data_IF_050622968362
#
_entry.id   IF_050622968362
#
_cell.length_a   1.000
_cell.length_b   1.000
_cell.length_c   1.000
_cell.angle_alpha   90.00
_cell.angle_beta   90.00
_cell.angle_gamma   90.00
#
_symmetry.space_group_name_H-M   'P 1'
#
loop_
_entity.id
_entity.type
_entity.pdbx_description
1 polymer ?
#
# COMPACT_ATOMS: atom_id res chain seq x y z
N UNK A 1 -16.44 3.55 66.68
CA UNK A 1 -15.24 2.44 66.96
C UNK A 1 -16.14 1.17 65.91
N UNK A 2 -16.13 0.75 64.85
CA UNK A 2 -14.57 -0.49 64.86
C UNK A 2 -14.15 0.18 63.16
N UNK A 3 -12.90 0.10 63.44
CA UNK A 3 -11.98 -0.32 62.84
C UNK A 3 -11.61 -0.79 61.24
N UNK A 4 -10.72 -0.19 60.88
CA UNK A 4 -10.72 -0.28 59.10
C UNK A 4 -10.00 -1.55 59.10
N UNK A 5 -9.49 -2.12 58.02
CA UNK A 5 -8.73 -3.34 57.46
C UNK A 5 -8.38 -2.90 56.12
N UNK A 6 -6.99 -2.57 56.19
CA UNK A 6 -6.27 -2.52 54.70
C UNK A 6 -6.31 -3.96 54.02
N UNK A 7 -6.72 -3.67 52.94
CA UNK A 7 -6.30 -4.83 51.53
C UNK A 7 -4.78 -4.08 50.87
N UNK A 8 -4.44 -4.64 50.71
CA UNK A 8 -2.88 -5.18 49.93
C UNK A 8 -3.86 -5.02 48.24
N UNK A 9 -2.83 -4.50 47.60
CA UNK A 9 -3.42 -4.16 45.86
C UNK A 9 -2.36 -4.41 44.93
N UNK A 10 -1.63 -5.09 45.01
CA UNK A 10 -0.37 -5.43 43.93
C UNK A 10 -0.65 -4.78 42.28
N UNK A 11 -0.10 -4.13 41.88
CA UNK A 11 -0.16 -3.54 41.00
C UNK A 11 0.49 -4.84 39.74
N UNK A 12 -0.52 -5.09 39.00
CA UNK A 12 0.08 -5.86 37.21
C UNK A 12 0.90 -5.00 36.70
N UNK A 13 1.79 -6.07 36.79
CA UNK A 13 3.31 -5.54 35.91
C UNK A 13 3.25 -5.51 34.84
N UNK A 14 3.26 -4.48 34.04
CA UNK A 14 3.62 -4.03 32.54
C UNK A 14 4.04 -5.37 31.72
N UNK A 15 3.04 -5.67 30.99
CA UNK A 15 3.75 -6.39 29.81
C UNK A 15 4.31 -5.36 28.93
N UNK A 16 5.13 -5.64 28.04
CA UNK A 16 6.07 -4.92 27.18
C UNK A 16 4.78 -5.59 25.98
N UNK A 17 4.69 -4.00 25.61
CA UNK A 17 3.97 -3.86 24.02
C UNK A 17 4.99 -4.16 22.63
N UNK A 18 4.72 -5.50 22.18
CA UNK A 18 5.49 -6.16 21.34
C UNK A 18 5.03 -5.24 20.18
N UNK A 19 5.64 -3.95 19.89
CA UNK A 19 4.98 -3.78 18.27
C UNK A 19 5.54 -4.62 16.88
N UNK A 20 4.28 -5.63 17.06
CA UNK A 20 4.45 -6.42 15.72
C UNK A 20 4.64 -5.54 14.16
N UNK A 21 5.99 -5.25 13.86
CA UNK A 21 6.26 -4.45 12.46
C UNK A 21 5.39 -5.45 11.50
N UNK A 22 4.63 -4.27 10.91
CA UNK A 22 3.94 -5.17 10.13
C UNK A 22 5.37 -6.06 8.93
N UNK A 23 5.52 -7.34 8.38
CA UNK A 23 6.43 -7.50 7.93
C UNK A 23 6.54 -7.27 6.16
N UNK A 24 7.52 -6.45 5.64
CA UNK A 24 7.61 -6.03 4.52
C UNK A 24 7.06 -7.49 3.49
N UNK A 25 6.48 -6.65 2.56
CA UNK A 25 5.77 -7.83 1.66
C UNK A 25 7.35 -8.58 0.82
N UNK A 26 7.43 -9.62 1.21
CA UNK A 26 8.53 -10.20 0.67
C UNK A 26 7.77 -11.47 -0.11
N UNK A 27 8.54 -10.60 -1.38
CA UNK A 27 8.33 -11.43 -2.75
C UNK A 27 8.33 -12.64 -3.37
N UNK A 28 7.24 -13.60 -3.04
CA UNK A 28 7.06 -14.78 -3.13
C UNK A 28 8.28 -14.87 -4.96
N UNK A 29 9.07 -15.62 -4.63
CA UNK A 29 10.01 -16.44 -6.00
C UNK A 29 8.75 -16.97 -6.94
N UNK A 30 8.44 -17.30 -8.33
CA UNK A 30 7.61 -18.02 -8.33
C UNK A 30 8.15 -19.50 -8.45
N UNK A 31 6.95 -20.59 -7.82
CA UNK A 31 7.35 -21.94 -7.74
C UNK A 31 7.81 -22.16 -9.39
N UNK A 32 9.17 -23.10 -9.29
CA UNK A 32 9.69 -23.45 -10.68
C UNK A 32 8.89 -24.91 -11.23
N UNK A 33 8.66 -24.56 -12.49
CA UNK A 33 8.47 -25.42 -13.24
C UNK A 33 8.85 -25.62 -14.29
N UNK A 34 9.66 -26.55 -14.59
CA UNK A 34 10.87 -27.26 -15.59
C UNK A 34 10.47 -26.14 -17.10
N UNK A 35 11.71 -26.08 -17.60
CA UNK A 35 11.59 -25.31 -18.58
C UNK A 35 12.65 -24.48 -19.12
N UNK A 36 14.24 -26.05 -19.45
CA UNK A 36 15.49 -24.46 -19.68
C UNK A 36 15.62 -23.26 -20.43
N UNK A 37 15.83 -22.14 -20.38
CA UNK A 37 16.13 -21.19 -21.24
C UNK A 37 16.51 -20.22 -20.57
N UNK A 38 17.49 -19.22 -21.26
CA UNK A 38 18.93 -19.06 -20.15
C UNK A 38 18.40 -17.50 -19.29
N UNK A 39 19.13 -17.77 -18.57
CA UNK A 39 18.99 -17.16 -16.40
C UNK A 39 19.70 -15.96 -16.74
N UNK A 40 20.67 -15.28 -18.13
CA UNK A 40 20.47 -14.18 -17.86
C UNK A 40 19.96 -12.74 -18.31
N UNK A 41 18.53 -13.45 -18.94
CA UNK A 41 17.57 -12.16 -19.53
C UNK A 41 16.87 -11.61 -18.40
N UNK A 42 16.49 -12.75 -17.29
CA UNK A 42 15.43 -12.37 -16.32
C UNK A 42 15.88 -11.18 -15.15
N UNK A 43 16.90 -11.17 -14.81
CA UNK A 43 16.90 -10.40 -13.56
C UNK A 43 17.11 -8.55 -13.57
N UNK A 44 17.26 -8.43 -15.01
CA UNK A 44 17.34 -6.80 -15.42
C UNK A 44 15.51 -6.36 -15.72
N UNK A 45 14.50 -6.70 -15.19
CA UNK A 45 13.19 -6.23 -15.79
C UNK A 45 11.79 -5.67 -14.69
N UNK A 46 12.65 -5.49 -13.38
CA UNK A 46 11.94 -5.06 -12.23
C UNK A 46 12.92 -4.41 -11.28
N UNK A 47 14.30 -3.74 -11.84
CA UNK A 47 15.69 -2.83 -11.38
C UNK A 47 14.70 -2.22 -9.99
N UNK A 48 13.45 -1.65 -10.05
CA UNK A 48 13.61 -0.56 -8.71
C UNK A 48 12.04 -1.00 -7.91
N UNK A 49 11.97 -2.04 -8.16
CA UNK A 49 11.18 -2.71 -7.20
C UNK A 49 11.25 -2.24 -5.60
N UNK A 50 12.34 -3.45 -5.47
CA UNK A 50 12.76 -3.45 -3.91
C UNK A 50 13.17 -1.74 -3.44
N UNK A 51 13.02 -0.81 -4.24
CA UNK A 51 12.89 0.15 -3.74
C UNK A 51 11.72 0.77 -3.54
N UNK A 52 10.84 0.46 -4.44
CA UNK A 52 9.10 0.84 -4.56
C UNK A 52 8.67 1.02 -3.31
N UNK A 53 8.84 -0.45 -3.10
CA UNK A 53 8.32 -1.22 -1.61
C UNK A 53 9.00 -0.73 -0.36
N UNK A 54 10.25 -0.44 -0.22
CA UNK A 54 10.64 0.66 0.60
C UNK A 54 9.91 1.93 0.60
N UNK A 55 10.14 2.74 -0.15
CA UNK A 55 9.68 4.00 -0.28
C UNK A 55 8.31 3.75 0.36
N UNK A 56 7.43 3.04 -0.15
CA UNK A 56 5.76 2.81 0.17
C UNK A 56 5.92 2.00 1.42
N UNK A 57 6.61 1.56 2.30
CA UNK A 57 6.80 1.17 3.75
C UNK A 57 6.44 2.21 4.27
N UNK A 58 7.48 3.38 4.19
CA UNK A 58 8.03 4.58 4.65
C UNK A 58 6.84 5.42 4.88
N UNK A 59 6.61 5.52 3.73
CA UNK A 59 5.23 6.51 3.71
C UNK A 59 4.29 6.05 4.31
N UNK A 60 3.79 4.57 4.20
CA UNK A 60 2.66 3.76 4.79
C UNK A 60 2.64 4.03 6.66
N UNK A 61 4.06 4.05 7.27
CA UNK A 61 4.06 3.96 8.15
C UNK A 61 3.92 5.64 8.63
N UNK A 62 4.04 6.38 8.11
CA UNK A 62 3.74 7.72 8.36
C UNK A 62 2.37 8.11 8.13
N UNK A 63 1.26 7.40 7.37
CA UNK A 63 -0.12 7.09 7.58
C UNK A 63 -0.49 6.51 8.66
N UNK A 64 0.35 5.58 9.48
CA UNK A 64 -0.21 4.64 10.39
C UNK A 64 -0.10 5.72 11.68
N UNK A 65 0.93 6.71 11.56
CA UNK A 65 0.72 7.38 12.77
C UNK A 65 0.09 8.40 12.56
N UNK A 66 -0.57 9.15 11.54
CA UNK A 66 -1.33 10.13 11.25
C UNK A 66 -3.10 9.54 11.72
N UNK A 67 -3.26 7.88 11.66
CA UNK A 67 -4.22 7.07 11.85
C UNK A 67 -4.72 6.75 13.72
N UNK A 68 -3.31 7.17 14.23
CA UNK A 68 -3.30 6.61 15.62
C UNK A 68 -2.92 8.33 16.46
N UNK A 69 -3.12 9.52 15.28
CA UNK A 69 -3.63 10.85 16.11
C UNK A 69 -2.94 11.48 16.26
N UNK A 70 -1.62 11.08 15.28
CA UNK A 70 -0.27 12.20 15.02
C UNK A 70 -0.17 12.21 13.47
N UNK A 71 -1.20 13.28 13.07
CA UNK A 71 -1.38 13.22 11.17
C UNK A 71 -0.44 14.48 10.96
N UNK A 72 0.44 14.93 12.17
CA UNK A 72 1.24 16.27 11.57
C UNK A 72 2.78 15.58 11.82
N UNK A 73 3.40 15.42 10.26
CA UNK A 73 4.54 15.19 9.90
C UNK A 73 5.92 16.21 9.14
N UNK A 74 7.21 15.94 9.56
CA UNK A 74 7.86 16.92 8.51
C UNK A 74 8.27 16.22 7.00
N UNK A 75 7.99 16.33 5.83
CA UNK A 75 8.16 16.24 4.67
C UNK A 75 9.14 17.27 4.01
N UNK A 76 10.38 17.01 3.77
CA UNK A 76 11.10 17.76 2.84
C UNK A 76 11.61 19.15 3.53
N UNK A 77 11.22 19.06 4.86
CA UNK A 77 11.62 20.08 6.00
C UNK A 77 10.32 21.31 5.84
N UNK A 78 9.07 20.70 5.23
CA UNK A 78 8.07 21.16 5.83
C UNK A 78 6.91 20.68 6.49
N UNK A 79 6.06 21.26 7.42
CA UNK A 79 5.04 20.85 8.05
C UNK A 79 4.09 20.32 7.01
N UNK A 80 3.54 19.15 6.89
CA UNK A 80 2.38 19.10 6.54
C UNK A 80 1.29 17.67 7.43
N UNK A 81 0.00 17.59 6.98
CA UNK A 81 -0.95 16.78 7.64
C UNK A 81 -1.63 15.67 7.06
N UNK A 82 -1.13 14.90 6.80
CA UNK A 82 -1.33 13.47 6.72
C UNK A 82 -3.08 13.05 6.78
N UNK A 83 -3.58 12.57 5.88
CA UNK A 83 -4.72 12.02 6.54
C UNK A 83 -4.89 10.39 6.92
N UNK A 84 -5.45 10.14 7.26
CA UNK A 84 -5.41 8.49 8.00
C UNK A 84 -6.10 8.30 7.19
N UNK A 85 -5.11 6.61 6.02
CA UNK A 85 -5.86 6.34 5.08
C UNK A 85 -7.26 5.22 5.56
N UNK A 86 -7.83 4.86 4.71
CA UNK A 86 -9.19 3.92 4.69
C UNK A 86 -8.15 2.51 5.08
N UNK A 87 -9.27 2.05 5.73
CA UNK A 87 -9.39 0.14 5.79
C UNK A 87 -10.67 -0.28 5.52
N UNK A 88 -10.59 -0.94 5.11
CA UNK A 88 -12.10 -1.96 4.46
C UNK A 88 -12.02 -3.16 4.99
N UNK A 89 -13.34 -3.22 5.11
CA UNK A 89 -13.84 -4.27 6.19
C UNK A 89 -13.84 -5.75 4.98
N UNK A 90 -14.37 -5.63 3.69
CA UNK A 90 -14.06 -6.68 2.61
C UNK A 90 -14.01 -6.34 1.59
N UNK A 91 -14.05 -7.27 0.63
CA UNK A 91 -13.45 -6.85 -0.86
C UNK A 91 -14.75 -5.74 -1.27
N UNK A 92 -16.16 -6.66 -1.37
CA UNK A 92 -17.43 -5.48 -1.78
C UNK A 92 -17.00 -3.92 -0.76
N UNK A 93 -16.49 -3.57 -0.29
CA UNK A 93 -16.28 -2.45 0.15
C UNK A 93 -14.80 -1.54 -0.96
N UNK A 94 -13.91 -2.89 -1.18
CA UNK A 94 -13.11 -2.12 -2.30
C UNK A 94 -13.30 -2.18 -3.28
N UNK A 95 -14.20 -3.09 -3.92
CA UNK A 95 -14.56 -2.98 -5.32
C UNK A 95 -15.37 -1.82 -5.56
N UNK A 96 -16.79 -1.53 -4.46
CA UNK A 96 -17.09 -0.03 -4.15
C UNK A 96 -16.48 1.50 -4.72
N UNK A 97 -15.09 0.97 -3.49
CA UNK A 97 -13.68 2.49 -3.57
C UNK A 97 -13.54 2.78 -4.74
N UNK A 98 -12.61 1.32 -5.61
CA UNK A 98 -12.15 1.52 -6.49
C UNK A 98 -13.25 2.18 -7.88
N UNK A 99 -14.34 1.70 -7.91
CA UNK A 99 -15.06 2.42 -8.59
C UNK A 99 -15.24 4.03 -8.70
N UNK A 100 -15.51 3.94 -7.25
CA UNK A 100 -15.67 5.56 -6.95
C UNK A 100 -14.08 6.36 -7.65
N UNK A 101 -13.25 5.66 -7.17
CA UNK A 101 -12.15 6.65 -7.68
C UNK A 101 -11.69 6.60 -8.87
N UNK A 102 -11.66 5.33 -10.12
CA UNK A 102 -11.78 5.54 -11.32
C UNK A 102 -12.89 6.45 -12.02
N UNK A 103 -13.90 6.90 -11.44
CA UNK A 103 -15.04 7.98 -11.47
C UNK A 103 -14.95 8.98 -11.22
N UNK A 104 -13.36 9.39 -10.63
CA UNK A 104 -13.32 10.74 -9.99
C UNK A 104 -12.78 11.46 -11.89
N UNK A 105 -13.16 12.69 -11.74
CA UNK A 105 -13.24 13.87 -13.10
C UNK A 105 -11.38 13.76 -12.86
N UNK A 106 -10.94 14.27 -12.26
CA UNK A 106 -8.81 14.36 -12.37
C UNK A 106 -8.10 13.23 -12.73
N UNK A 107 -9.04 11.66 -12.04
CA UNK A 107 -8.65 10.92 -12.84
C UNK A 107 -8.74 10.29 -13.89
N UNK A 108 -10.36 10.29 -14.49
CA UNK A 108 -10.26 10.60 -15.97
C UNK A 108 -9.92 11.14 -16.57
N UNK A 109 -9.85 12.60 -16.38
CA UNK A 109 -9.21 13.73 -17.21
C UNK A 109 -7.57 13.14 -17.57
N UNK A 110 -6.89 12.51 -16.56
CA UNK A 110 -5.05 12.14 -16.28
C UNK A 110 -5.10 10.73 -17.18
N UNK A 111 -6.25 10.03 -16.67
CA UNK A 111 -5.70 8.48 -17.57
C UNK A 111 -6.85 7.97 -18.53
N UNK A 112 -8.21 8.85 -18.18
CA UNK A 112 -9.19 8.26 -19.64
C UNK A 112 -9.84 7.74 -19.18
N UNK A 113 -10.86 6.99 -19.71
CA UNK A 113 -11.75 5.81 -18.95
C UNK A 113 -11.38 4.18 -18.73
N UNK A 114 -11.27 3.88 -17.54
CA UNK A 114 -10.47 2.82 -17.06
C UNK A 114 -11.69 1.73 -16.82
N UNK A 115 -11.52 0.65 -17.22
CA UNK A 115 -12.53 -0.02 -16.31
C UNK A 115 -12.35 -0.91 -14.95
N UNK A 116 -13.20 -1.25 -14.09
CA UNK A 116 -12.76 -1.80 -12.84
C UNK A 116 -12.06 -2.75 -12.83
N UNK A 117 -11.15 -3.42 -11.91
CA UNK A 117 -11.01 -4.25 -12.00
C UNK A 117 -11.65 -5.44 -11.16
N UNK A 118 -11.47 -6.58 -11.37
CA UNK A 118 -12.28 -7.74 -10.42
C UNK A 118 -11.08 -8.14 -9.21
N UNK A 119 -11.85 -8.36 -8.42
CA UNK A 119 -11.52 -8.49 -7.52
C UNK A 119 -11.70 -10.48 -6.73
N UNK A 120 -10.66 -11.11 -5.73
CA UNK A 120 -10.60 -12.35 -5.92
C UNK A 120 -9.85 -12.38 -4.62
N UNK A 121 -10.77 -13.13 -3.25
CA UNK A 121 -9.47 -13.74 -2.30
C UNK A 121 -8.54 -14.42 -2.87
N UNK A 122 -7.12 -14.50 -2.03
CA UNK A 122 -6.13 -15.57 -2.59
C UNK A 122 -5.97 -16.11 -1.36
N UNK A 123 -5.27 -17.41 -0.90
CA UNK A 123 -5.08 -18.15 -0.14
C UNK A 123 -3.34 -17.49 0.38
N UNK A 124 -3.45 -17.54 1.28
CA UNK A 124 -2.09 -17.28 1.97
C UNK A 124 -1.86 -15.63 2.19
N UNK A 125 -0.59 -15.03 3.06
CA UNK A 125 -0.77 -14.00 4.06
C UNK A 125 0.30 -13.50 3.43
N UNK A 126 0.51 -13.20 2.47
CA UNK A 126 2.55 -12.52 1.97
C UNK A 126 2.34 -11.26 1.32
N UNK A 127 1.19 -11.26 0.12
CA UNK A 127 1.16 -10.12 -0.99
C UNK A 127 -0.22 -10.25 -1.11
N UNK A 128 -0.72 -9.22 -1.68
CA UNK A 128 -2.11 -8.54 -2.49
C UNK A 128 -0.95 -8.38 -4.11
N UNK A 129 -1.87 -8.63 -5.01
CA UNK A 129 -1.02 -8.51 -6.21
C UNK A 129 -1.79 -8.43 -7.51
N UNK A 130 -1.87 -7.59 -8.14
CA UNK A 130 -2.48 -7.69 -9.73
C UNK A 130 -2.45 -8.59 -10.78
N UNK A 131 -3.32 -9.60 -11.23
CA UNK A 131 -2.69 -10.22 -12.14
C UNK A 131 -3.63 -9.97 -13.64
N UNK A 132 -2.89 -10.38 -14.35
CA UNK A 132 -3.76 -9.90 -16.29
C UNK A 132 -4.74 -10.83 -16.25
N UNK A 133 -5.78 -10.71 -17.14
CA UNK A 133 -5.81 -9.19 -17.58
C UNK A 133 -6.57 -7.86 -16.82
N UNK A 134 -6.72 -8.30 -15.68
CA UNK A 134 -7.51 -7.24 -14.40
C UNK A 134 -8.11 -7.68 -13.38
N UNK A 135 -7.38 -8.55 -12.87
CA UNK A 135 -8.06 -9.13 -11.46
C UNK A 135 -6.63 -8.90 -10.28
N UNK A 136 -7.37 -8.22 -9.53
CA UNK A 136 -6.57 -7.68 -8.21
C UNK A 136 -7.15 -9.34 -7.01
N UNK A 137 -5.92 -9.91 -6.59
CA UNK A 137 -6.14 -10.58 -5.95
C UNK A 137 -5.19 -10.59 -4.73
N UNK A 138 -6.56 -10.56 -3.61
CA UNK A 138 -5.81 -9.88 -2.16
C UNK A 138 -6.37 -11.05 -0.53
N UNK A 139 -5.51 -11.29 -0.19
CA UNK A 139 -5.39 -11.85 0.80
C UNK A 139 -6.00 -11.60 2.34
N UNK A 140 -6.96 -12.22 2.58
CA UNK A 140 -7.74 -11.79 3.91
C UNK A 140 -7.17 -12.81 4.94
N UNK A 141 -6.31 -12.60 6.08
CA UNK A 141 -6.40 -13.61 7.15
C UNK A 141 -7.20 -13.69 7.48
N UNK A 142 -7.10 -15.19 8.14
CA UNK A 142 -8.17 -15.30 9.24
C UNK A 142 -7.76 -14.92 10.59
N UNK A 143 -6.88 -14.27 11.13
CA UNK A 143 -6.80 -14.01 12.53
C UNK A 143 -5.98 -12.64 11.86
N UNK A 144 -5.69 -11.49 12.82
CA UNK A 144 -4.83 -10.58 12.88
C UNK A 144 -5.80 -9.23 11.96
N UNK A 145 -4.61 -7.82 11.77
CA UNK A 145 -5.65 -7.36 10.99
C UNK A 145 -5.01 -7.56 9.45
N UNK A 146 -6.02 -7.01 8.65
CA UNK A 146 -6.02 -7.22 7.15
C UNK A 146 -5.09 -6.25 6.40
N UNK A 147 -3.96 -6.25 6.84
CA UNK A 147 -2.78 -5.29 5.88
C UNK A 147 -3.74 -5.27 4.47
N UNK A 148 -3.68 -6.15 3.47
CA UNK A 148 -4.16 -5.74 2.35
C UNK A 148 -5.70 -5.21 1.77
N UNK A 149 -5.90 -5.01 3.18
CA UNK A 149 -7.63 -3.67 2.99
C UNK A 149 -7.08 -2.50 3.64
N UNK A 150 -5.49 -2.17 3.20
CA UNK A 150 -5.32 -0.76 3.66
C UNK A 150 -5.39 -0.24 2.07
N UNK A 151 -5.63 1.14 2.06
CA UNK A 151 -6.41 2.21 1.20
C UNK A 151 -5.04 2.71 -0.01
N UNK A 152 -3.57 2.46 0.91
CA UNK A 152 -2.28 2.25 -0.25
C UNK A 152 -2.31 1.15 -0.45
N UNK A 153 -2.47 0.01 0.10
CA UNK A 153 -2.16 -1.25 -0.66
C UNK A 153 -3.08 -1.25 -2.08
N UNK A 154 -4.13 -0.90 -1.26
CA UNK A 154 -5.38 -1.43 -2.56
C UNK A 154 -5.15 -0.01 -4.23
N UNK A 155 -4.01 0.95 -3.48
CA UNK A 155 -3.88 2.15 -4.60
C UNK A 155 -2.95 1.54 -5.37
N UNK A 156 -1.89 0.72 -4.87
CA UNK A 156 -0.61 0.08 -5.24
C UNK A 156 -1.59 -0.97 -6.64
N UNK A 157 -1.96 -1.70 -6.15
CA UNK A 157 -2.28 -2.57 -7.19
C UNK A 157 -3.19 -2.38 -8.18
N UNK A 158 -4.21 -0.96 -7.94
CA UNK A 158 -4.95 0.07 -9.11
C UNK A 158 -4.11 0.65 -9.76
N UNK A 159 -2.50 1.07 -9.45
CA UNK A 159 -1.88 1.75 -10.11
C UNK A 159 -1.45 0.19 -11.05
N UNK A 160 -1.23 -0.82 -10.95
CA UNK A 160 -0.82 -1.46 -11.75
C UNK A 160 -1.89 -2.00 -12.56
N UNK A 161 -3.47 -2.35 -12.23
CA UNK A 161 -4.41 -2.30 -13.46
C UNK A 161 -4.41 -1.22 -14.51
N UNK A 162 -4.05 0.10 -14.09
CA UNK A 162 -4.32 1.44 -14.99
C UNK A 162 -3.16 1.42 -15.83
N UNK A 163 -2.09 1.19 -15.29
CA UNK A 163 -0.81 1.24 -15.83
C UNK A 163 -1.06 0.08 -16.83
N UNK A 164 -1.07 -1.55 -17.10
CA UNK A 164 -1.59 -2.40 -17.83
C UNK A 164 -2.90 -2.08 -18.62
N UNK A 165 -3.78 -1.37 -18.80
CA UNK A 165 -4.92 -0.92 -19.21
C UNK A 165 -4.75 0.01 -20.24
N UNK A 166 -3.77 1.01 -19.74
CA UNK A 166 -3.08 2.47 -20.25
C UNK A 166 -2.35 2.08 -21.50
N UNK A 167 -1.52 0.63 -21.36
CA UNK A 167 -0.34 0.25 -21.72
C UNK A 167 0.67 1.21 -20.85
N UNK A 168 0.65 2.25 -20.22
CA UNK A 168 1.78 3.31 -19.73
C UNK A 168 2.56 2.34 -18.97
N UNK A 169 2.73 1.11 -18.11
CA UNK A 169 3.66 0.61 -17.29
C UNK A 169 2.94 -0.79 -17.27
N UNK A 170 4.36 -1.87 -17.27
CA UNK A 170 3.70 -3.28 -16.73
C UNK A 170 4.34 -3.56 -15.64
N UNK A 171 4.97 -3.14 -14.97
CA UNK A 171 5.90 -3.55 -13.47
C UNK A 171 6.08 -1.80 -12.88
N UNK A 172 6.94 -2.40 -11.53
CA UNK A 172 7.72 -1.21 -11.53
C UNK A 172 8.37 0.04 -11.94
N UNK A 173 8.36 -0.17 -13.12
CA UNK A 173 9.15 0.87 -14.53
C UNK A 173 9.15 2.32 -13.77
N UNK A 174 9.62 2.99 -14.48
CA UNK A 174 9.11 4.47 -14.03
C UNK A 174 8.15 5.32 -14.21
N UNK A 175 7.21 4.85 -15.24
CA UNK A 175 5.93 5.35 -14.91
C UNK A 175 4.82 4.55 -14.19
N UNK A 176 5.30 3.93 -13.30
CA UNK A 176 4.56 3.39 -12.11
C UNK A 176 4.10 3.96 -11.25
N UNK A 177 5.17 4.09 -10.60
CA UNK A 177 5.18 5.62 -9.61
C UNK A 177 4.61 6.50 -9.68
N UNK A 178 4.66 7.22 -11.03
CA UNK A 178 3.63 8.30 -11.27
C UNK A 178 2.53 8.38 -11.47
N UNK A 179 1.95 6.77 -12.06
CA UNK A 179 0.18 7.01 -11.46
C UNK A 179 -0.08 6.23 -10.28
N UNK A 180 0.69 5.72 -9.87
CA UNK A 180 0.40 5.73 -7.94
C UNK A 180 0.39 7.16 -7.56
N UNK A 181 1.52 8.09 -7.63
CA UNK A 181 1.31 9.04 -7.35
C UNK A 181 0.13 9.98 -8.01
N UNK A 182 -0.13 10.18 -8.78
CA UNK A 182 -1.45 10.58 -9.48
C UNK A 182 -2.76 10.36 -8.61
N UNK A 183 -2.87 8.83 -8.49
CA UNK A 183 -3.89 7.95 -7.76
C UNK A 183 -4.08 8.75 -6.74
N UNK A 184 -2.62 8.51 -5.60
CA UNK A 184 -2.66 8.73 -4.23
C UNK A 184 -3.10 10.61 -3.98
N UNK A 185 -2.55 11.36 -5.04
CA UNK A 185 -3.03 12.60 -4.76
C UNK A 185 -4.18 13.55 -4.93
N UNK A 186 -5.03 12.97 -6.10
CA UNK A 186 -6.57 12.75 -6.23
C UNK A 186 -7.50 12.54 -5.10
N UNK A 187 -6.83 11.25 -4.71
CA UNK A 187 -7.34 10.15 -3.56
C UNK A 187 -7.34 11.06 -1.59
N UNK A 188 -6.05 11.01 -1.76
CA UNK A 188 -5.17 10.89 -0.17
C UNK A 188 -5.14 12.61 -0.05
N UNK A 189 -4.74 13.34 -1.47
CA UNK A 189 -4.40 14.84 -1.08
C UNK A 189 -2.73 14.75 -1.62
N UNK A 190 -2.91 16.33 -1.87
CA UNK A 190 -1.31 16.76 -2.61
C UNK A 190 -0.25 16.20 -1.29
N UNK A 191 -0.82 16.74 0.05
CA UNK A 191 0.67 16.03 1.09
C UNK A 191 0.85 14.97 1.27
N UNK A 192 -0.05 14.10 1.37
CA UNK A 192 0.13 12.54 1.03
C UNK A 192 0.94 12.48 -0.18
N UNK A 193 0.51 12.43 -1.43
CA UNK A 193 1.31 12.50 -2.54
C UNK A 193 2.71 13.07 -2.20
N UNK A 194 2.88 14.05 -1.70
CA UNK A 194 4.45 14.58 -1.64
C UNK A 194 5.16 14.20 -0.77
N UNK A 195 4.38 13.47 0.44
CA UNK A 195 5.55 13.05 1.37
C UNK A 195 5.60 11.04 0.77
N UNK A 196 4.86 10.98 -0.09
CA UNK A 196 5.18 9.45 -1.09
C UNK A 196 6.37 9.79 -2.28
N UNK A 197 6.25 10.98 -2.90
CA UNK A 197 7.03 11.63 -3.83
C UNK A 197 8.51 11.58 -3.05
N UNK A 198 8.50 12.53 -2.02
CA UNK A 198 10.05 12.46 -1.35
C UNK A 198 10.32 10.79 -0.45
N UNK A 199 9.40 9.64 -0.07
CA UNK A 199 10.68 8.60 -0.31
C UNK A 199 10.41 7.98 -1.00
N UNK A 200 10.06 8.29 -2.61
CA UNK A 200 10.43 7.92 -3.62
C UNK A 200 11.74 8.48 -3.82
N UNK A 201 12.32 9.72 -3.71
CA UNK A 201 13.61 10.52 -4.30
C UNK A 201 14.44 10.10 -2.74
N UNK A 202 13.97 9.38 -1.62
CA UNK A 202 15.02 8.96 -0.56
C UNK A 202 15.43 7.73 -1.44
N UNK A 203 14.56 6.80 -1.86
CA UNK A 203 15.03 5.54 -1.98
C UNK A 203 15.50 5.51 -3.89
N UNK A 204 15.95 6.35 -4.23
CA UNK A 204 16.17 7.11 -5.65
C UNK A 204 15.35 6.53 -6.46
N UNK A 205 14.08 5.63 -6.28
CA UNK A 205 13.45 5.57 -7.61
C UNK A 205 12.96 6.67 -8.55
N UNK A 206 12.88 6.17 -9.92
CA UNK A 206 12.83 7.29 -11.12
C UNK A 206 11.14 6.99 -11.12
N UNK A 207 10.82 8.00 -11.13
CA UNK A 207 9.66 8.80 -11.63
C UNK A 207 9.22 8.70 -12.45
N UNK A 208 8.65 8.45 -13.86
CA UNK A 208 8.04 9.06 -14.65
C UNK A 208 7.26 9.78 -15.26
N UNK A 209 6.56 10.71 -15.92
CA UNK A 209 5.96 11.26 -16.95
C UNK A 209 4.41 10.26 -16.89
N UNK A 210 3.11 11.15 -17.19
CA UNK A 210 2.06 10.35 -17.25
C UNK A 210 1.98 10.47 -18.32
#
# INVERSE_FOLDING_TARGET
>A
MPTATAADGAAPDAAADGTAAAPAADAAAPDAADGAAPAAASADRDGQRARVYRAEDAWAARLDAARRGAPRATVAGSAVLLPAERRFGDLDAVAAYLARVLALPGIRTALGAVPSPRLRLRRGVRAAHWEPPGTIAVPVPPHGEPWALRESVVLHELAHHVGHVTGRARRHEAPFPALLLALVDEVLGAEAALALRVEYGTERVAVGGL
#
